data_IF_992769674071
#
_entry.id   IF_992769674071
#
_cell.length_a   1.000
_cell.length_b   1.000
_cell.length_c   1.000
_cell.angle_alpha   90.00
_cell.angle_beta   90.00
_cell.angle_gamma   90.00
#
_symmetry.space_group_name_H-M   'P 1'
#
loop_
_entity.id
_entity.type
_entity.pdbx_description
1 polymer ?
#
# COMPACT_ATOMS: atom_id res chain seq x y z
N UNK A 1 4.66 17.60 20.48
CA UNK A 1 5.74 16.68 19.48
C UNK A 1 7.01 16.71 19.56
N UNK A 2 7.80 15.59 19.19
CA UNK A 2 9.01 15.39 19.02
C UNK A 2 10.43 16.47 18.47
N UNK A 3 11.23 16.87 19.05
CA UNK A 3 11.66 17.55 18.18
C UNK A 3 12.47 16.67 17.09
N UNK A 4 12.54 17.35 15.77
CA UNK A 4 13.06 16.62 14.38
C UNK A 4 14.08 17.85 13.99
N UNK A 5 15.05 17.08 13.62
CA UNK A 5 16.15 17.30 12.90
C UNK A 5 15.98 16.99 11.15
N UNK A 6 15.78 18.18 10.25
CA UNK A 6 15.80 17.55 8.44
C UNK A 6 17.44 18.05 8.07
N UNK A 7 17.44 16.90 7.48
CA UNK A 7 18.61 17.53 6.37
C UNK A 7 18.07 18.24 5.24
N UNK A 8 18.73 19.43 5.02
CA UNK A 8 18.68 20.55 4.24
C UNK A 8 18.57 20.74 2.90
N UNK A 9 19.11 19.22 2.42
CA UNK A 9 18.87 18.94 0.65
C UNK A 9 17.91 17.78 0.60
N UNK A 10 17.78 16.97 1.33
CA UNK A 10 16.61 15.94 0.64
C UNK A 10 15.26 16.10 1.48
N UNK A 11 15.21 16.88 2.21
CA UNK A 11 14.02 16.74 3.08
C UNK A 11 13.47 18.06 3.00
N UNK A 12 12.26 19.06 2.49
CA UNK A 12 11.60 19.84 1.98
C UNK A 12 10.48 19.89 3.27
N UNK A 13 10.07 19.48 4.11
CA UNK A 13 8.80 19.61 5.02
C UNK A 13 8.95 18.63 5.72
N UNK A 14 8.96 18.75 7.42
CA UNK A 14 7.93 17.64 8.30
C UNK A 14 6.90 17.68 8.75
N UNK A 15 6.62 16.84 9.10
CA UNK A 15 4.80 16.82 9.80
C UNK A 15 4.74 15.95 10.58
N UNK A 16 4.13 15.88 12.02
CA UNK A 16 3.57 15.15 12.50
C UNK A 16 2.42 14.97 12.40
N UNK A 17 1.58 13.52 11.71
CA UNK A 17 0.10 13.19 11.80
C UNK A 17 -0.24 12.04 12.64
N UNK A 18 -1.20 11.72 12.26
CA UNK A 18 -1.61 10.28 12.71
C UNK A 18 -1.87 10.06 10.92
N UNK A 19 -2.01 8.56 10.67
CA UNK A 19 -1.94 7.91 9.63
C UNK A 19 -3.33 8.53 8.39
N UNK A 20 -4.34 8.68 9.62
CA UNK A 20 -5.62 8.78 9.02
C UNK A 20 -5.59 10.09 8.47
N UNK A 21 -5.22 11.06 9.18
CA UNK A 21 -5.18 13.04 8.48
C UNK A 21 -3.88 12.42 7.79
N UNK A 22 -2.56 11.83 7.56
CA UNK A 22 -1.96 11.91 6.73
C UNK A 22 -2.42 11.46 5.43
N UNK A 23 -3.08 10.46 5.07
CA UNK A 23 -3.52 9.68 3.94
C UNK A 23 -4.75 10.67 3.43
N UNK A 24 -5.97 11.48 4.48
CA UNK A 24 -6.82 12.42 3.85
C UNK A 24 -6.37 13.40 3.29
N UNK A 25 -5.54 14.06 3.53
CA UNK A 25 -4.50 15.49 3.12
C UNK A 25 -3.90 15.22 2.04
N UNK A 26 -3.04 13.57 1.78
CA UNK A 26 -2.65 13.63 0.60
C UNK A 26 -2.75 12.57 -0.05
N UNK A 27 -3.91 11.55 -0.25
CA UNK A 27 -4.18 10.65 -0.98
C UNK A 27 -4.07 10.91 -2.42
N UNK A 28 -4.15 12.01 -2.91
CA UNK A 28 -4.08 11.95 -4.34
C UNK A 28 -2.60 12.30 -4.58
N UNK A 29 -1.46 12.36 -3.86
CA UNK A 29 -0.26 12.66 -4.24
C UNK A 29 0.43 11.25 -3.98
N UNK A 30 0.03 10.89 -2.16
CA UNK A 30 0.66 8.99 -2.28
C UNK A 30 1.26 8.76 -3.32
N UNK A 31 2.21 8.09 -3.80
CA UNK A 31 2.62 6.94 -4.28
C UNK A 31 1.80 5.79 -3.48
N UNK A 32 1.47 4.70 -4.70
CA UNK A 32 1.10 3.18 -4.17
C UNK A 32 1.62 2.44 -3.22
N UNK A 33 2.89 2.27 -3.19
CA UNK A 33 3.67 1.83 -1.93
C UNK A 33 3.79 2.85 -0.56
N UNK A 34 3.57 4.04 -0.58
CA UNK A 34 3.24 4.76 0.54
C UNK A 34 1.82 4.74 0.79
N UNK A 35 1.14 4.80 0.06
CA UNK A 35 -0.08 4.75 0.54
C UNK A 35 -0.59 3.13 1.49
N UNK A 36 0.06 2.44 0.78
CA UNK A 36 -0.46 0.70 1.06
C UNK A 36 0.26 1.06 2.95
N UNK A 37 1.74 1.00 2.75
CA UNK A 37 2.38 1.31 3.92
C UNK A 37 1.13 2.27 5.52
N UNK A 38 1.45 3.23 4.62
CA UNK A 38 0.71 4.01 5.70
C UNK A 38 -0.59 3.55 6.30
N UNK A 39 -1.21 2.79 5.06
CA UNK A 39 -2.62 1.81 5.21
C UNK A 39 -2.28 1.04 6.01
N UNK A 40 -1.26 0.59 6.38
CA UNK A 40 -0.57 -0.77 7.51
C UNK A 40 -0.17 -0.53 8.82
N UNK A 41 0.46 0.97 8.72
CA UNK A 41 0.89 1.74 9.92
C UNK A 41 -0.55 1.75 10.55
N UNK A 42 -1.77 2.14 10.25
CA UNK A 42 -3.23 2.60 10.89
C UNK A 42 -3.51 1.10 11.70
N UNK A 43 -2.68 0.06 11.71
CA UNK A 43 -3.00 -1.13 12.69
C UNK A 43 -2.84 -1.04 14.10
N UNK A 44 -1.54 0.35 14.47
CA UNK A 44 -1.13 0.77 15.85
C UNK A 44 -1.87 2.33 15.84
N UNK A 45 -2.17 2.21 17.17
CA UNK A 45 -2.57 3.37 18.01
C UNK A 45 -1.49 4.19 18.21
N UNK A 46 0.01 3.69 19.09
CA UNK A 46 1.07 4.46 19.14
C UNK A 46 2.16 3.26 18.79
N UNK A 47 3.16 4.25 18.78
CA UNK A 47 4.52 4.15 18.59
C UNK A 47 5.22 3.21 18.96
N UNK A 48 5.06 2.60 20.58
CA UNK A 48 5.67 1.71 21.26
C UNK A 48 5.31 0.37 20.84
N UNK A 49 4.05 0.29 20.35
CA UNK A 49 3.49 -0.85 19.91
C UNK A 49 4.48 -1.83 18.66
N UNK A 50 4.39 -0.65 17.61
CA UNK A 50 4.37 -0.25 16.71
C UNK A 50 6.24 -1.12 16.41
N UNK A 51 7.35 0.02 17.29
CA UNK A 51 8.41 -0.43 17.46
C UNK A 51 8.46 -1.52 17.81
N UNK A 52 7.80 -2.33 18.77
CA UNK A 52 8.42 -3.58 19.33
C UNK A 52 7.78 -4.46 18.47
N UNK A 53 6.63 -4.68 17.16
CA UNK A 53 5.90 -5.59 16.52
C UNK A 53 7.10 -5.15 15.34
N UNK A 54 8.08 -3.88 14.78
CA UNK A 54 8.68 -3.82 14.20
C UNK A 54 10.38 -5.08 14.43
N UNK A 55 10.47 -4.86 15.56
CA UNK A 55 11.73 -5.84 16.36
C UNK A 55 11.37 -7.41 16.20
N UNK A 56 9.67 -7.30 17.22
CA UNK A 56 9.72 -8.98 16.59
C UNK A 56 9.88 -9.47 15.11
N UNK A 57 8.82 -8.58 14.38
CA UNK A 57 9.18 -9.07 12.81
C UNK A 57 10.12 -8.96 12.11
N UNK A 58 11.17 -8.46 12.40
CA UNK A 58 12.35 -8.50 11.52
C UNK A 58 13.44 -9.46 11.51
N UNK A 59 13.09 -10.73 12.27
CA UNK A 59 13.47 -11.74 11.80
C UNK A 59 12.47 -12.85 11.14
N UNK A 60 11.64 -12.20 10.49
CA UNK A 60 11.04 -12.46 9.78
C UNK A 60 11.35 -12.70 8.25
N UNK A 61 12.33 -11.84 7.44
CA UNK A 61 13.02 -11.28 5.98
C UNK A 61 11.81 -10.80 6.02
N UNK A 62 11.73 -10.60 4.50
CA UNK A 62 11.40 -9.03 3.61
C UNK A 62 10.78 -10.10 2.41
N UNK A 63 9.61 -9.98 2.40
CA UNK A 63 8.92 -10.36 1.17
C UNK A 63 9.36 -9.47 0.11
N UNK A 64 9.37 -9.58 -1.12
CA UNK A 64 10.08 -8.75 -2.43
C UNK A 64 8.13 -7.98 -2.81
N UNK A 65 8.38 -6.89 -3.03
CA UNK A 65 6.79 -6.03 -3.30
C UNK A 65 6.93 -5.06 -4.37
N UNK A 66 5.98 -5.37 -5.58
CA UNK A 66 5.68 -4.90 -6.59
C UNK A 66 4.69 -4.64 -6.89
N UNK A 67 4.31 -3.08 -7.21
CA UNK A 67 2.31 -3.07 -7.66
C UNK A 67 2.24 -3.24 -9.33
N UNK A 68 1.54 -4.60 -9.39
CA UNK A 68 1.25 -4.31 -11.00
C UNK A 68 0.26 -3.68 -11.19
N UNK A 69 0.54 -2.73 -12.40
CA UNK A 69 -0.69 -1.95 -12.69
C UNK A 69 -2.05 -2.47 -13.85
N UNK A 70 -2.66 -2.93 -13.57
CA UNK A 70 -4.60 -2.93 -14.79
C UNK A 70 -5.28 -1.94 -15.14
N UNK A 71 -5.27 -1.71 -15.98
CA UNK A 71 -6.91 -0.98 -16.58
C UNK A 71 -8.03 -1.75 -17.20
N UNK A 72 -8.53 -0.76 -16.41
CA UNK A 72 -9.91 -1.24 -16.82
C UNK A 72 -11.11 -0.42 -17.22
N UNK A 73 -11.88 0.16 -17.62
CA UNK A 73 -13.74 0.86 -17.85
C UNK A 73 -13.65 1.30 -16.74
N UNK A 74 -13.22 1.01 -15.89
CA UNK A 74 -13.56 1.84 -14.73
C UNK A 74 -12.74 2.40 -13.41
N UNK A 75 -11.64 2.26 -13.89
CA UNK A 75 -10.37 2.92 -13.35
C UNK A 75 -8.90 2.15 -13.29
N UNK A 76 -8.21 2.73 -12.51
CA UNK A 76 -6.31 1.73 -12.69
C UNK A 76 -6.32 0.75 -11.45
N UNK A 77 -6.06 -0.58 -11.54
CA UNK A 77 -6.01 -1.45 -10.30
C UNK A 77 -4.33 -1.45 -10.53
N UNK A 78 -3.91 -1.38 -9.18
CA UNK A 78 -2.34 -1.66 -8.46
C UNK A 78 -2.96 -3.18 -8.12
N UNK A 79 -2.00 -4.34 -8.37
CA UNK A 79 -2.44 -5.52 -7.99
C UNK A 79 -1.36 -5.66 -6.84
N UNK A 80 -1.00 -6.31 -6.03
CA UNK A 80 0.08 -6.57 -4.71
C UNK A 80 0.29 -8.18 -4.51
N UNK A 81 1.77 -8.50 -4.58
CA UNK A 81 1.75 -9.85 -3.94
C UNK A 81 0.53 -10.43 -2.94
N UNK A 82 0.47 -11.52 -3.67
CA UNK A 82 -0.59 -12.47 -2.83
C UNK A 82 -2.68 -12.04 -3.28
N UNK A 83 -2.60 -11.18 -3.69
CA UNK A 83 -3.57 -10.86 -4.74
C UNK A 83 -4.02 -12.20 -5.53
N UNK A 84 -5.18 -12.66 -5.78
CA UNK A 84 -5.19 -14.02 -6.52
C UNK A 84 -5.25 -13.85 -7.75
N UNK A 85 -5.05 -12.74 -8.51
CA UNK A 85 -4.58 -12.22 -10.10
C UNK A 85 -3.03 -11.84 -10.23
N UNK A 86 -2.34 -11.85 -9.33
CA UNK A 86 -1.31 -11.00 -9.23
C UNK A 86 -0.75 -12.19 -10.27
N UNK A 87 0.17 -11.57 -11.28
CA UNK A 87 0.71 -12.46 -12.18
C UNK A 87 2.39 -13.05 -11.75
N UNK A 88 2.31 -14.53 -12.08
CA UNK A 88 3.22 -15.09 -11.51
C UNK A 88 4.82 -14.61 -11.73
N UNK A 89 5.00 -14.21 -13.31
CA UNK A 89 5.84 -13.02 -13.09
C UNK A 89 5.71 -11.82 -13.68
N UNK A 90 6.52 -11.29 -13.31
CA UNK A 90 6.31 -9.59 -13.84
C UNK A 90 8.08 -9.13 -14.39
N UNK A 91 7.59 -8.75 -16.03
CA UNK A 91 9.28 -8.03 -16.49
C UNK A 91 8.96 -6.79 -15.87
N UNK A 92 9.80 -6.47 -14.76
CA UNK A 92 10.06 -5.19 -14.49
C UNK A 92 10.57 -3.88 -15.17
N UNK A 93 10.80 -4.67 -16.35
CA UNK A 93 11.44 -4.02 -18.12
C UNK A 93 10.07 -3.49 -19.33
N UNK A 94 9.10 -4.80 -18.64
CA UNK A 94 7.76 -4.77 -19.45
C UNK A 94 6.99 -3.29 -18.84
N UNK A 95 6.70 -1.90 -20.04
CA UNK A 95 5.85 -1.18 -19.51
C UNK A 95 4.65 -0.91 -20.18
N UNK A 96 4.34 -2.53 -20.73
CA UNK A 96 2.90 -2.21 -21.64
C UNK A 96 2.48 -2.62 -20.18
N UNK A 97 1.24 -1.65 -19.96
CA UNK A 97 0.04 -1.77 -19.21
C UNK A 97 -1.12 -2.57 -19.94
N UNK A 98 -1.68 -4.05 -19.42
CA UNK A 98 -2.31 -4.58 -19.25
C UNK A 98 -4.40 -3.66 -19.00
N UNK A 99 -4.80 -3.86 -20.25
CA UNK A 99 -6.17 -3.18 -20.54
C UNK A 99 -7.28 -4.27 -20.52
N UNK A 100 -8.13 -4.75 -19.75
CA UNK A 100 -9.14 -5.49 -19.49
C UNK A 100 -10.27 -4.83 -19.31
N UNK A 101 -11.41 -5.86 -19.47
CA UNK A 101 -12.94 -5.20 -19.60
C UNK A 101 -13.15 -5.04 -17.92
N UNK A 102 -12.61 -6.09 -17.16
CA UNK A 102 -13.50 -6.54 -15.88
C UNK A 102 -12.33 -6.86 -14.87
N UNK A 103 -12.01 -6.31 -13.61
CA UNK A 103 -11.80 -7.16 -12.81
C UNK A 103 -12.17 -8.77 -12.62
N UNK A 104 -11.95 -10.06 -12.77
CA UNK A 104 -12.47 -11.22 -11.80
C UNK A 104 -12.74 -10.89 -10.72
N UNK A 105 -13.71 -11.29 -10.18
CA UNK A 105 -14.39 -11.94 -8.97
C UNK A 105 -12.83 -12.69 -8.35
N UNK A 106 -12.73 -12.67 -6.55
CA UNK A 106 -11.39 -13.36 -6.54
C UNK A 106 -11.95 -13.45 -4.54
N UNK A 107 -11.12 -14.54 -4.24
CA UNK A 107 -11.37 -15.06 -2.67
C UNK A 107 -10.39 -13.88 -1.74
N UNK A 108 -9.30 -14.01 -2.29
CA UNK A 108 -8.20 -13.24 -1.85
C UNK A 108 -8.06 -11.90 -3.37
N UNK A 109 -7.81 -10.91 -2.02
CA UNK A 109 -7.89 -9.80 -2.76
C UNK A 109 -6.55 -9.13 -1.93
N UNK A 110 -5.48 -8.71 -2.78
CA UNK A 110 -4.77 -7.27 -2.27
C UNK A 110 -4.68 -6.28 -3.56
N UNK A 111 -5.03 -5.61 -3.46
CA UNK A 111 -5.08 -4.34 -4.74
C UNK A 111 -5.65 -2.91 -4.03
N UNK A 112 -5.01 -1.98 -4.76
CA UNK A 112 -5.70 -0.62 -4.76
C UNK A 112 -6.00 -0.33 -6.07
N UNK A 113 -7.25 -0.01 -5.90
CA UNK A 113 -8.22 0.89 -6.85
C UNK A 113 -7.95 2.26 -6.98
N UNK A 114 -7.82 2.62 -8.01
CA UNK A 114 -7.90 4.05 -8.67
C UNK A 114 -9.13 4.42 -9.33
N UNK A 115 -9.92 4.85 -9.03
CA UNK A 115 -11.02 5.33 -10.11
C UNK A 115 -10.93 6.64 -10.49
N UNK A 116 -11.44 6.79 -11.33
CA UNK A 116 -11.59 7.76 -12.70
C UNK A 116 -11.86 9.16 -12.02
N UNK A 117 -12.52 9.23 -11.03
CA UNK A 117 -13.43 10.31 -9.54
C UNK A 117 -12.21 10.54 -9.12
N UNK A 118 -10.87 10.09 -8.83
CA UNK A 118 -9.97 10.97 -8.49
C UNK A 118 -10.45 9.44 -6.82
N UNK A 119 -11.44 8.82 -6.45
CA UNK A 119 -11.08 8.26 -5.09
C UNK A 119 -10.39 6.88 -5.19
N UNK A 120 -9.61 6.95 -4.37
CA UNK A 120 -8.81 5.61 -3.65
C UNK A 120 -9.11 4.57 -3.08
N UNK A 121 -9.20 3.37 -3.30
CA UNK A 121 -9.50 2.26 -2.56
C UNK A 121 -8.84 1.07 -2.12
N UNK A 122 -8.41 1.07 -1.03
CA UNK A 122 -7.10 -0.20 -0.73
C UNK A 122 -8.22 -1.72 -0.01
N UNK A 123 -8.32 -2.43 -0.81
CA UNK A 123 -8.91 -3.47 -0.84
C UNK A 123 -8.02 -4.82 -0.48
N UNK A 124 -8.17 -5.15 0.85
CA UNK A 124 -7.54 -6.26 1.19
C UNK A 124 -7.95 -7.52 1.92
N UNK A 125 -8.61 -8.39 1.72
CA UNK A 125 -9.37 -9.75 1.69
C UNK A 125 -8.73 -11.37 2.12
N UNK A 126 -8.81 -11.57 2.95
CA UNK A 126 -8.21 -13.09 2.88
C UNK A 126 -6.83 -13.25 2.77
N UNK A 127 -6.10 -12.08 3.14
CA UNK A 127 -4.59 -12.01 2.89
C UNK A 127 -3.35 -12.95 3.93
N UNK A 128 -3.20 -14.33 3.34
CA UNK A 128 -2.15 -13.98 4.65
C UNK A 128 -0.60 -14.02 4.23
N UNK A 129 -0.23 -13.58 4.99
CA UNK A 129 1.52 -12.44 4.09
C UNK A 129 2.32 -14.11 4.93
N UNK A 130 3.15 -13.94 3.59
CA UNK A 130 4.22 -15.34 3.80
C UNK A 130 5.66 -14.87 4.64
N UNK A 131 5.52 -13.65 5.38
CA UNK A 131 6.95 -13.27 6.08
C UNK A 131 6.07 -12.65 7.57
N UNK A 132 5.01 -13.01 8.37
CA UNK A 132 4.52 -12.52 9.16
C UNK A 132 3.99 -11.04 9.07
N UNK A 133 4.15 -10.62 8.38
CA UNK A 133 3.85 -8.80 7.93
C UNK A 133 2.47 -9.10 8.12
N UNK A 134 1.70 -7.59 9.00
CA UNK A 134 0.22 -7.44 9.23
C UNK A 134 -0.20 -6.79 7.67
N UNK A 135 -1.35 -7.06 7.25
CA UNK A 135 -2.07 -6.55 6.25
C UNK A 135 -2.40 -5.37 6.33
N UNK A 136 -2.33 -4.50 5.45
CA UNK A 136 -2.67 -3.07 5.87
C UNK A 136 -4.45 -3.38 5.65
N UNK A 137 -4.90 -2.19 6.71
CA UNK A 137 -6.01 -1.68 7.39
C UNK A 137 -7.10 -1.42 5.28
N UNK A 138 -8.01 -1.74 5.52
CA UNK A 138 -9.15 -1.24 4.32
C UNK A 138 -9.41 0.24 4.61
N UNK A 139 -9.16 1.09 3.52
CA UNK A 139 -9.34 2.10 3.81
C UNK A 139 -9.73 3.05 2.24
N UNK A 140 -10.39 3.77 2.31
CA UNK A 140 -11.72 4.41 1.10
C UNK A 140 -11.68 6.40 1.04
N UNK A 141 -11.72 6.84 0.50
CA UNK A 141 -11.19 8.28 -0.20
C UNK A 141 -11.24 8.50 -0.85
#
# INVERSE_FOLDING_TARGET
MPDVHKDDKEVQSIRWATPDEYILQNASMLPTPQFYEISRIRNFSDIQTLSKYAIDRSTYGCATYFPYKVVTKDGTYYLFPGDEIYPTFVDTKDFNVPIIDNIPSCQVENRLVLSDNGSRKLIVKNLTSKDKHLPPVNYSV
#
